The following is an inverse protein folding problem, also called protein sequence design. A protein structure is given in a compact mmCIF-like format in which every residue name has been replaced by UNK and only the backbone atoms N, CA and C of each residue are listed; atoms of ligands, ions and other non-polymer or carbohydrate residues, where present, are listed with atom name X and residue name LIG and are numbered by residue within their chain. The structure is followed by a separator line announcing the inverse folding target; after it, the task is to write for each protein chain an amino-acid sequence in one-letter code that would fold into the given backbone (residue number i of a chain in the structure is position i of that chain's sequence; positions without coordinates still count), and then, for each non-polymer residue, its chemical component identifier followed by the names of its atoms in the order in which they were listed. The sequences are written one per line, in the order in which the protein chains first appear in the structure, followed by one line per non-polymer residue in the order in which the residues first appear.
data_IF_777072056825
#
_entry.id   IF_777072056825
#
_cell.length_a   1.000
_cell.length_b   1.000
_cell.length_c   1.000
_cell.angle_alpha   90.00
_cell.angle_beta   90.00
_cell.angle_gamma   90.00
#
_symmetry.space_group_name_H-M   'P 1'
#
loop_
_entity.id
_entity.type
_entity.pdbx_description
1 polymer ?
#
# COMPACT_ATOMS: atom_id res chain seq x y z
N UNK A 1 17.97 -5.07 0.81
CA UNK A 1 18.10 -6.36 -0.28
C UNK A 1 16.62 -6.55 -0.40
N UNK A 2 15.58 -5.72 0.03
CA UNK A 2 14.57 -5.93 0.62
C UNK A 2 12.98 -5.63 -0.83
N UNK A 3 13.45 -4.11 -1.58
CA UNK A 3 12.63 -3.69 -2.20
C UNK A 3 12.59 -4.10 -3.81
N UNK A 4 13.58 -4.35 -4.09
CA UNK A 4 14.26 -4.84 -5.73
C UNK A 4 12.81 -6.17 -6.11
N UNK A 5 13.06 -7.34 -4.86
CA UNK A 5 12.45 -8.35 -5.35
C UNK A 5 10.82 -8.05 -5.62
N UNK A 6 10.25 -7.41 -4.57
CA UNK A 6 8.50 -7.19 -4.93
C UNK A 6 8.35 -6.32 -6.38
N UNK A 7 9.10 -5.29 -6.52
CA UNK A 7 8.93 -4.98 -8.24
C UNK A 7 9.08 -5.71 -9.03
N UNK A 8 10.52 -6.55 -8.81
CA UNK A 8 10.60 -7.82 -9.77
C UNK A 8 9.14 -8.71 -9.90
N UNK A 9 8.68 -9.11 -8.87
CA UNK A 9 7.81 -9.89 -9.06
C UNK A 9 6.60 -10.07 -9.83
N UNK A 10 6.57 -8.62 -9.67
CA UNK A 10 5.45 -7.72 -9.98
C UNK A 10 5.62 -7.92 -11.68
N UNK A 11 6.91 -7.03 -12.19
CA UNK A 11 7.04 -7.11 -13.54
C UNK A 11 7.33 -8.43 -13.92
N UNK A 12 7.38 -9.72 -12.94
CA UNK A 12 7.95 -10.89 -14.16
C UNK A 12 6.59 -11.51 -14.90
N UNK A 13 5.64 -11.71 -13.72
CA UNK A 13 4.30 -11.78 -13.51
C UNK A 13 3.81 -11.16 -14.83
N UNK A 14 3.62 -10.16 -14.61
CA UNK A 14 3.15 -9.24 -15.98
C UNK A 14 3.72 -9.52 -17.26
N UNK A 15 4.85 -9.70 -17.41
CA UNK A 15 5.68 -10.11 -18.27
C UNK A 15 5.12 -11.79 -18.70
N UNK A 16 5.07 -12.14 -18.43
CA UNK A 16 4.62 -13.39 -18.42
C UNK A 16 2.93 -13.91 -19.11
N UNK A 17 2.33 -12.98 -18.16
CA UNK A 17 0.89 -13.00 -18.85
C UNK A 17 0.09 -11.94 -19.39
N UNK A 18 1.08 -10.85 -19.35
CA UNK A 18 0.68 -9.91 -20.55
C UNK A 18 0.44 -9.92 -22.16
N UNK A 19 1.44 -10.94 -23.04
CA UNK A 19 1.81 -11.01 -24.12
C UNK A 19 0.21 -11.78 -24.58
N UNK A 20 -0.08 -12.41 -23.56
CA UNK A 20 -1.81 -13.54 -24.26
C UNK A 20 -2.76 -12.52 -24.01
N UNK A 21 -2.81 -12.20 -22.73
CA UNK A 21 -3.88 -10.63 -23.17
C UNK A 21 -3.73 -9.67 -24.43
N UNK A 22 -2.68 -8.99 -24.61
CA UNK A 22 -2.83 -8.23 -25.60
C UNK A 22 -2.76 -8.75 -26.77
N UNK A 23 -2.37 -10.05 -27.20
CA UNK A 23 -3.19 -10.98 -27.92
C UNK A 23 -4.98 -11.03 -28.02
N UNK A 24 -5.16 -11.29 -27.26
CA UNK A 24 -6.69 -11.18 -27.40
C UNK A 24 -7.70 -10.29 -26.34
N UNK A 25 -6.88 -8.98 -26.32
CA UNK A 25 -7.26 -8.06 -25.95
C UNK A 25 -8.30 -8.06 -24.82
N UNK A 26 -7.89 -9.00 -23.96
CA UNK A 26 -9.03 -9.48 -22.67
C UNK A 26 -8.33 -9.67 -21.54
N UNK A 27 -8.42 -9.44 -20.56
CA UNK A 27 -7.74 -9.23 -18.94
C UNK A 27 -8.21 -8.16 -18.09
N UNK A 28 -7.42 -8.61 -17.04
CA UNK A 28 -7.54 -7.99 -15.69
C UNK A 28 -5.81 -8.22 -14.91
N UNK A 29 -5.34 -6.89 -14.47
CA UNK A 29 -4.50 -6.51 -13.96
C UNK A 29 -4.61 -5.84 -12.39
N UNK A 30 -4.30 -6.87 -11.73
CA UNK A 30 -4.77 -6.51 -10.45
C UNK A 30 -3.90 -6.34 -9.53
N UNK A 31 -3.23 -5.07 -8.87
CA UNK A 31 -2.36 -4.86 -8.03
C UNK A 31 -2.43 -4.41 -6.76
N UNK A 32 -2.35 -5.28 -5.87
CA UNK A 32 -2.28 -5.36 -4.48
C UNK A 32 -0.88 -4.74 -3.54
N UNK A 33 -1.22 -3.26 -3.29
CA UNK A 33 -0.19 -2.28 -3.00
C UNK A 33 -0.65 -2.00 -1.17
N UNK A 34 -0.62 -0.91 -0.74
CA UNK A 34 -0.83 -0.13 0.08
C UNK A 34 -1.10 1.62 0.32
N UNK A 35 -1.78 1.60 1.06
CA UNK A 35 -1.99 3.36 1.17
C UNK A 35 -0.21 3.97 1.56
N UNK A 36 0.43 3.61 1.93
CA UNK A 36 1.76 3.45 1.84
C UNK A 36 2.50 3.60 0.50
N UNK A 37 1.91 3.52 -0.30
CA UNK A 37 2.55 3.64 -1.85
C UNK A 37 1.81 4.93 -2.20
N UNK A 38 1.19 5.70 -1.43
CA UNK A 38 0.33 6.61 -2.27
C UNK A 38 0.67 8.62 -0.89
N UNK A 39 1.34 7.94 -0.32
CA UNK A 39 2.11 8.39 1.08
C UNK A 39 2.73 8.04 2.34
N UNK A 40 3.81 8.47 2.98
CA UNK A 40 4.84 8.09 3.60
C UNK A 40 4.44 7.97 5.27
N UNK A 41 5.55 6.86 6.13
CA UNK A 41 5.22 7.68 7.46
C UNK A 41 6.90 7.11 7.96
N UNK A 42 7.02 7.54 8.98
CA UNK A 42 8.28 7.26 9.00
C UNK A 42 8.80 5.91 9.83
N UNK A 43 9.71 5.26 9.55
CA UNK A 43 10.36 3.61 10.46
C UNK A 43 9.22 2.91 9.88
N UNK A 44 9.25 2.73 8.39
CA UNK A 44 9.10 1.82 7.47
C UNK A 44 9.04 2.09 6.76
N UNK A 45 10.11 3.35 6.02
CA UNK A 45 10.52 3.54 4.93
C UNK A 45 11.04 2.53 3.46
N UNK A 46 11.50 1.66 3.78
CA UNK A 46 12.06 0.25 2.90
C UNK A 46 10.31 -0.23 2.53
N UNK A 47 9.46 -0.34 3.45
CA UNK A 47 7.96 -0.66 3.34
C UNK A 47 7.32 0.03 2.23
N UNK A 48 7.39 1.56 2.62
CA UNK A 48 6.92 2.57 1.41
C UNK A 48 7.70 2.73 0.35
N UNK A 49 8.84 2.33 0.37
CA UNK A 49 9.51 2.63 -0.83
C UNK A 49 8.84 1.49 -1.79
N UNK A 50 9.51 0.26 -1.54
CA UNK A 50 8.79 -1.04 -2.03
C UNK A 50 6.85 -0.88 -2.88
N UNK A 51 6.24 -0.37 -1.85
CA UNK A 51 5.06 0.00 -1.98
C UNK A 51 5.06 1.09 -2.72
N UNK A 52 5.24 2.06 -3.28
CA UNK A 52 5.82 3.30 -3.98
C UNK A 52 5.88 2.61 -5.35
N UNK A 53 6.72 1.93 -5.31
CA UNK A 53 7.78 1.60 -6.59
C UNK A 53 6.60 0.55 -7.42
N UNK A 54 5.43 -0.28 -6.47
CA UNK A 54 4.81 -1.05 -7.22
C UNK A 54 3.66 -0.30 -7.57
N UNK A 55 3.58 0.89 -7.11
CA UNK A 55 1.91 2.06 -7.38
C UNK A 55 2.36 2.44 -8.77
N UNK A 56 4.17 2.85 -8.96
CA UNK A 56 4.41 3.76 -10.36
C UNK A 56 4.53 2.73 -11.12
N UNK A 57 4.98 1.38 -10.88
CA UNK A 57 4.62 -0.01 -12.02
C UNK A 57 3.24 -0.25 -12.73
N UNK A 58 2.33 -0.15 -11.29
CA UNK A 58 0.77 -0.07 -12.17
C UNK A 58 0.06 0.92 -12.73
N UNK A 59 0.54 2.45 -12.41
CA UNK A 59 0.43 3.35 -12.93
C UNK A 59 1.21 3.74 -14.49
N UNK A 60 2.15 3.18 -14.47
CA UNK A 60 2.92 2.92 -15.73
C UNK A 60 2.44 2.21 -16.77
N UNK A 61 1.73 0.98 -16.49
CA UNK A 61 1.46 -0.08 -16.89
C UNK A 61 0.51 0.02 -17.44
N UNK A 62 -0.69 1.11 -16.83
CA UNK A 62 -2.06 1.43 -17.16
C UNK A 62 -2.32 2.54 -18.37
N UNK A 63 -1.21 3.15 -18.17
CA UNK A 63 -1.03 4.15 -18.87
C UNK A 63 -0.67 3.50 -20.29
N UNK A 64 0.67 2.93 -20.38
CA UNK A 64 0.84 2.06 -21.20
C UNK A 64 -0.13 1.55 -22.10
N UNK A 65 -1.20 0.27 -21.61
CA UNK A 65 -2.34 -0.12 -22.13
C UNK A 65 -3.60 0.91 -22.53
N UNK A 66 -3.67 1.98 -22.08
CA UNK A 66 -4.37 3.34 -22.73
C UNK A 66 -4.17 3.64 -23.65
N UNK A 67 -2.73 4.08 -23.72
CA UNK A 67 -1.87 4.38 -24.93
C UNK A 67 -1.83 3.63 -25.90
N UNK A 68 -1.71 2.27 -26.00
CA UNK A 68 -2.24 1.30 -27.47
C UNK A 68 -3.19 1.06 -27.60
N UNK A 69 -4.31 1.56 -26.92
CA UNK A 69 -5.93 1.45 -26.94
C UNK A 69 -6.07 -0.22 -26.64
N UNK A 70 -5.62 -0.58 -26.04
CA UNK A 70 -6.13 -2.31 -25.37
C UNK A 70 -7.60 -2.09 -24.25
N UNK A 71 -8.20 -1.50 -25.08
CA UNK A 71 -9.51 -1.11 -23.94
C UNK A 71 -9.99 -2.19 -23.15
N UNK A 72 -9.84 -3.44 -23.30
CA UNK A 72 -10.30 -4.98 -22.86
C UNK A 72 -9.08 -5.46 -21.93
N UNK A 73 -8.29 -4.85 -21.77
CA UNK A 73 -7.46 -5.08 -20.39
C UNK A 73 -7.44 -4.21 -19.39
N UNK A 74 -8.24 -4.71 -18.15
CA UNK A 74 -8.47 -3.86 -17.20
C UNK A 74 -7.43 -3.87 -16.37
N UNK A 75 -7.11 -2.61 -15.56
CA UNK A 75 -6.22 -2.19 -14.31
C UNK A 75 -6.72 -1.99 -13.08
N UNK A 76 -6.52 -2.57 -11.82
CA UNK A 76 -7.09 -1.95 -10.66
C UNK A 76 -6.30 -2.48 -9.44
N UNK A 77 -5.78 -1.25 -9.04
CA UNK A 77 -4.78 -0.47 -8.01
C UNK A 77 -5.76 -0.58 -6.68
N UNK A 78 -4.81 -1.76 -5.74
CA UNK A 78 -5.85 -1.75 -4.44
C UNK A 78 -4.56 -1.24 -3.31
N UNK A 79 -5.14 -0.19 -2.98
CA UNK A 79 -4.15 0.61 -1.86
C UNK A 79 -5.02 0.41 -0.16
N UNK A 80 -4.44 -0.73 0.55
CA UNK A 80 -5.46 -0.94 2.06
C UNK A 80 -4.86 -0.27 2.48
N UNK A 81 -5.07 1.15 4.16
CA UNK A 81 -4.56 1.13 4.86
C UNK A 81 -4.20 0.23 6.12
N UNK A 82 -4.19 0.13 7.11
CA UNK A 82 -3.97 -0.42 8.49
C UNK A 82 -4.78 -1.73 8.15
N UNK A 83 -4.79 -3.41 7.82
CA UNK A 83 -5.63 -4.43 7.95
C UNK A 83 -5.15 -4.73 9.67
N UNK A 84 -6.07 -5.46 10.10
CA UNK A 84 -6.25 -6.52 10.93
C UNK A 84 -5.43 -7.56 10.98
N UNK A 85 -4.06 -7.89 10.26
CA UNK A 85 -4.00 -9.26 10.68
C UNK A 85 -2.40 -9.89 10.98
N UNK A 86 -2.36 -8.90 11.99
CA UNK A 86 -1.54 -8.62 12.85
C UNK A 86 0.52 -8.66 12.19
N UNK A 87 0.14 -7.81 10.79
CA UNK A 87 1.64 -7.54 10.25
C UNK A 87 2.23 -6.23 10.75
N UNK A 88 1.81 -5.62 11.46
CA UNK A 88 1.64 -3.90 12.04
C UNK A 88 1.18 -4.15 13.44
N UNK A 89 1.09 -5.07 14.27
CA UNK A 89 0.92 -5.18 15.41
C UNK A 89 1.61 -4.26 16.21
N UNK A 90 1.14 -3.21 17.00
CA UNK A 90 1.68 -2.20 18.02
C UNK A 90 1.75 -1.13 17.03
N UNK A 91 1.35 -1.38 16.07
CA UNK A 91 1.44 0.41 15.65
C UNK A 91 0.01 1.31 16.19
N UNK A 92 0.44 2.09 16.36
CA UNK A 92 -0.70 3.21 17.50
C UNK A 92 -0.43 4.33 16.50
N UNK A 93 -1.76 5.18 16.04
CA UNK A 93 -1.95 6.21 16.00
C UNK A 93 -2.62 7.33 16.89
N UNK A 94 -3.10 8.23 17.05
CA UNK A 94 -3.29 9.03 18.05
C UNK A 94 -4.61 8.74 18.48
N UNK A 95 -4.87 8.53 19.87
CA UNK A 95 -5.81 8.14 20.26
C UNK A 95 -7.46 8.70 19.69
N UNK A 96 -7.33 10.02 19.70
CA UNK A 96 -8.85 10.54 19.15
C UNK A 96 -9.05 10.59 17.78
N UNK A 97 -7.74 10.39 17.02
CA UNK A 97 -8.31 9.80 15.60
C UNK A 97 -8.54 8.10 15.10
N UNK A 98 -8.17 7.45 16.09
CA UNK A 98 -8.41 5.96 15.77
C UNK A 98 -9.70 5.26 15.97
N UNK A 99 -11.10 6.49 16.45
CA UNK A 99 -12.28 5.77 16.02
C UNK A 99 -12.88 6.59 14.78
N UNK A 100 -12.05 7.44 14.01
CA UNK A 100 -12.08 7.40 12.33
C UNK A 100 -11.36 6.97 11.94
N UNK A 101 -9.94 5.94 12.24
CA UNK A 101 -9.61 5.61 11.37
C UNK A 101 -8.67 4.16 11.65
N UNK A 102 -9.75 3.58 12.53
CA UNK A 102 -9.48 2.12 13.23
C UNK A 102 -9.08 0.89 11.84
N UNK A 103 -8.15 -0.17 12.16
CA UNK A 103 -7.36 -0.87 11.40
C UNK A 103 -9.05 -1.92 10.91
N UNK A 104 -8.61 -1.81 9.75
CA UNK A 104 -9.67 -2.61 8.70
C UNK A 104 -9.56 -4.08 8.98
N UNK A 105 -11.07 -4.95 9.25
CA UNK A 105 -11.07 -5.96 9.18
C UNK A 105 -10.24 -7.02 8.21
N UNK A 106 -10.10 -7.77 7.66
CA UNK A 106 -9.70 -8.16 6.31
C UNK A 106 -10.69 -8.91 5.54
N UNK A 107 -11.81 -9.23 5.86
CA UNK A 107 -13.06 -9.29 5.19
C UNK A 107 -13.67 -8.17 4.50
N UNK A 108 -13.54 -7.05 5.22
CA UNK A 108 -13.87 -5.92 4.59
C UNK A 108 -13.28 -5.17 3.50
N UNK A 109 -11.82 -5.65 4.22
CA UNK A 109 -10.84 -5.02 2.95
C UNK A 109 -11.06 -6.18 1.53
N UNK A 110 -11.32 -6.88 1.77
CA UNK A 110 -11.65 -8.29 0.53
C UNK A 110 -12.20 -8.06 -0.12
N UNK A 111 -13.98 -7.24 0.85
CA UNK A 111 -15.14 -7.14 0.01
C UNK A 111 -15.02 -5.75 -1.20
N UNK A 112 -14.22 -4.83 -0.39
CA UNK A 112 -14.09 -3.21 -1.12
C UNK A 112 -12.97 -3.79 -2.10
N UNK A 113 -11.99 -4.94 -2.62
CA UNK A 113 -11.10 -4.98 -3.01
C UNK A 113 -12.00 -5.58 -4.67
N UNK A 114 -12.29 -6.53 -3.99
CA UNK A 114 -13.66 -7.54 -5.02
C UNK A 114 -14.76 -6.63 -5.46
N UNK A 115 -14.86 -5.65 -5.00
CA UNK A 115 -16.19 -4.54 -5.46
C UNK A 115 -15.37 -3.86 -6.45
N UNK A 116 -14.40 -3.67 -6.29
CA UNK A 116 -13.37 -2.47 -7.15
C UNK A 116 -12.64 -3.41 -8.67
N UNK A 117 -12.38 -4.54 -8.43
CA UNK A 117 -12.05 -5.24 -9.64
C UNK A 117 -13.65 -5.52 -10.42
N UNK A 118 -14.72 -6.27 -9.70
CA UNK A 118 -15.98 -6.36 -10.17
C UNK A 118 -16.85 -5.28 -11.15
N UNK A 119 -15.86 -4.19 -10.72
CA UNK A 119 -16.49 -2.86 -11.39
C UNK A 119 -15.81 -2.16 -12.03
N UNK A 120 -14.44 -2.87 -12.57
CA UNK A 120 -13.39 -2.16 -13.06
C UNK A 120 -12.54 -1.11 -13.10
N UNK A 121 -12.55 -0.53 -11.30
CA UNK A 121 -12.21 0.64 -10.50
C UNK A 121 -10.79 0.80 -10.77
N UNK A 122 -10.18 1.86 -11.56
CA UNK A 122 -8.33 1.92 -11.86
C UNK A 122 -7.87 2.20 -10.68
N UNK A 123 -8.29 2.64 -9.62
CA UNK A 123 -8.01 2.45 -7.78
C UNK A 123 -8.89 2.30 -6.69
N UNK A 124 -8.79 1.32 -5.73
CA UNK A 124 -9.52 2.19 -4.63
C UNK A 124 -7.89 1.89 -3.15
N UNK A 125 -8.52 3.06 -2.69
CA UNK A 125 -8.17 3.17 -1.80
C UNK A 125 -9.26 2.96 -0.33
N UNK A 126 -8.64 1.85 0.83
CA UNK A 126 -9.73 1.81 1.82
C UNK A 126 -9.33 2.38 3.31
N UNK A 127 -9.84 2.57 4.25
CA UNK A 127 -11.24 3.78 4.12
C UNK A 127 -10.96 4.68 3.08
N UNK A 128 -11.83 4.91 2.07
CA UNK A 128 -11.83 6.17 1.13
C UNK A 128 -11.82 7.55 1.84
N UNK A 129 -11.98 7.81 3.03
CA UNK A 129 -11.57 8.64 4.09
C UNK A 129 -9.36 9.31 3.66
N UNK A 130 -9.18 7.84 3.43
CA UNK A 130 -7.49 8.06 2.87
C UNK A 130 -7.12 8.95 1.91
N UNK A 131 -7.93 8.83 0.72
CA UNK A 131 -7.75 9.89 -0.64
C UNK A 131 -7.90 11.29 -0.07
N UNK A 132 -8.00 11.88 1.31
CA UNK A 132 -8.27 13.33 1.72
C UNK A 132 -6.94 12.95 2.44
N UNK A 133 -5.84 12.29 2.87
CA UNK A 133 -4.95 12.46 2.94
C UNK A 133 -3.92 12.69 2.13
N UNK A 134 -4.07 11.59 1.38
CA UNK A 134 -3.53 11.59 -0.60
C UNK A 134 -3.07 12.81 -0.47
N UNK A 135 -4.27 13.65 -0.95
CA UNK A 135 -4.82 15.05 -1.30
C UNK A 135 -3.85 15.67 -0.93
N UNK A 136 -4.89 15.71 0.58
CA UNK A 136 -3.95 16.94 1.43
C UNK A 136 -1.94 16.77 1.15
N UNK A 137 -1.32 15.74 1.35
CA UNK A 137 0.09 15.52 0.47
C UNK A 137 0.38 16.18 -0.50
N UNK A 138 -0.51 15.91 -1.86
CA UNK A 138 -0.05 16.74 -2.65
C UNK A 138 -0.35 17.91 -3.33
N UNK A 139 -0.51 18.66 -2.47
CA UNK A 139 -0.98 19.94 -2.38
C UNK A 139 -0.02 21.02 -1.30
N UNK A 140 0.15 20.34 0.22
CA UNK A 140 0.21 20.78 0.81
C UNK A 140 2.32 21.00 0.88
N UNK A 141 2.83 22.07 1.38
CA UNK A 141 4.01 22.03 1.79
C UNK A 141 4.65 21.00 2.28
N UNK A 142 6.07 20.85 2.41
CA UNK A 142 6.48 20.00 3.64
C UNK A 142 5.75 20.08 4.56
N UNK A 143 6.76 21.44 5.54
CA UNK A 143 6.39 21.32 6.42
C UNK A 143 4.72 21.57 7.38
N UNK A 144 4.00 21.99 6.55
CA UNK A 144 2.06 21.97 6.89
C UNK A 144 1.98 20.22 6.41
N UNK A 145 2.49 19.02 5.91
CA UNK A 145 2.47 17.57 5.68
C UNK A 145 2.73 17.36 7.20
N UNK A 146 4.39 17.52 7.51
CA UNK A 146 4.67 17.34 8.72
C UNK A 146 4.11 17.62 9.90
N UNK A 147 3.21 19.10 10.02
CA UNK A 147 2.21 19.13 11.10
C UNK A 147 0.76 18.45 10.98
N UNK A 148 0.10 18.00 10.01
CA UNK A 148 -0.52 17.64 9.50
C UNK A 148 -0.26 16.05 10.20
N UNK A 149 0.77 15.27 10.41
CA UNK A 149 1.38 14.12 10.66
C UNK A 149 1.57 13.85 12.10
N UNK A 150 2.30 14.98 12.41
CA UNK A 150 2.53 15.21 13.93
C UNK A 150 0.28 15.72 14.65
N UNK A 151 -0.07 16.42 14.12
CA UNK A 151 -1.44 15.95 14.52
C UNK A 151 -2.65 14.85 14.65
N UNK A 152 -1.90 13.98 13.66
CA UNK A 152 -2.53 12.76 13.38
C UNK A 152 -2.15 11.88 14.10
N UNK A 153 -1.01 11.87 14.54
CA UNK A 153 0.14 10.76 15.49
C UNK A 153 0.77 10.02 14.71
N UNK A 154 0.25 10.88 13.07
CA UNK A 154 0.92 9.57 12.13
C UNK A 154 2.83 9.77 12.12
N UNK A 155 3.39 10.89 12.95
CA UNK A 155 4.41 10.69 12.43
C UNK A 155 5.41 9.68 13.40
N UNK A 156 4.81 9.36 14.47
CA UNK A 156 5.39 8.32 15.50
C UNK A 156 4.48 6.80 15.50
N UNK A 157 3.73 6.45 14.69
CA UNK A 157 2.80 5.96 14.68
C UNK A 157 3.58 4.04 14.78
N UNK A 158 4.57 4.19 13.97
CA UNK A 158 5.36 2.80 14.10
C UNK A 158 6.23 2.98 14.91
N UNK A 159 6.75 3.83 15.71
CA UNK A 159 7.65 3.46 16.88
C UNK A 159 7.62 2.21 17.45
N UNK A 160 6.42 1.84 18.65
CA UNK A 160 5.90 0.81 19.17
C UNK A 160 5.98 -0.60 18.52
N UNK A 161 5.81 -0.26 17.08
CA UNK A 161 5.87 -1.64 16.35
C UNK A 161 7.26 -2.24 16.13
N UNK A 162 8.38 -1.10 15.70
CA UNK A 162 9.81 -1.22 15.84
C UNK A 162 10.49 -1.70 17.30
N UNK A 163 9.78 -1.14 18.20
CA UNK A 163 10.34 -2.14 19.82
C UNK A 163 9.85 -2.87 20.00
N UNK A 164 8.61 -3.53 19.60
CA UNK A 164 8.29 -4.36 19.87
C UNK A 164 8.83 -5.55 18.96
N UNK A 165 9.18 -5.36 17.47
CA UNK A 165 10.41 -6.21 17.23
C UNK A 165 11.76 -6.01 17.38
N UNK A 166 12.45 -5.58 18.10
CA UNK A 166 13.66 -5.08 18.35
C UNK A 166 14.08 -5.87 19.87
N UNK A 167 12.56 -5.77 20.52
CA UNK A 167 12.67 -6.91 21.62
C UNK A 167 12.76 -8.24 21.27
N UNK A 168 11.60 -8.75 20.12
CA UNK A 168 11.40 -9.96 19.51
C UNK A 168 12.74 -10.74 19.32
N UNK A 169 13.41 -9.71 18.05
CA UNK A 169 15.30 -10.33 17.99
C UNK A 169 15.84 -10.28 18.87
N UNK A 170 16.23 -9.14 19.86
CA UNK A 170 16.85 -9.64 21.22
C UNK A 170 16.46 -11.06 22.12
N UNK A 171 15.54 -10.83 21.79
CA UNK A 171 14.83 -12.81 23.16
C UNK A 171 15.57 -13.52 22.36
N UNK A 172 15.48 -13.55 21.18
CA UNK A 172 15.30 -14.64 20.00
C UNK A 172 17.10 -15.40 19.99
N UNK A 173 17.78 -13.96 19.65
CA UNK A 173 19.33 -13.96 19.87
C UNK A 173 19.75 -14.48 21.03
N UNK A 174 19.32 -13.78 22.29
CA UNK A 174 19.31 -14.86 24.22
C UNK A 174 19.07 -16.11 24.33
N UNK A 175 18.30 -16.52 23.28
CA UNK A 175 17.60 -17.77 23.23
C UNK A 175 18.27 -18.36 22.23
N UNK A 176 19.03 -18.11 21.72
CA UNK A 176 19.97 -19.13 20.78
C UNK A 176 21.03 -19.17 20.94
N UNK A 177 22.16 -18.36 22.17
CA UNK A 177 23.21 -18.77 22.30
C UNK A 177 24.35 -18.12 21.34
N UNK A 178 24.28 -17.17 20.59
CA UNK A 178 25.08 -16.79 19.96
C UNK A 178 26.03 -15.17 20.97
#
# INVERSE_FOLDING_TARGET
MSILKLASCFFQTTKAFLPTMLEINHGHIVTVASSLGLFSTAGVEDYCASKFGVVGFHESLSHELKAAEKDGIKTTLVCPYLVDTGMFRGCRIRKEIEPFLPPLKPDYCVKQAMRAILTDQPMICTPRLMYIVTFMKSILPFEAVVCMYRFLGADKCMYPFIAQRKQATNNNEAKNGI
#
